data_IF_585170529822
#
_entry.id   IF_585170529822
#
_cell.length_a   1.000
_cell.length_b   1.000
_cell.length_c   1.000
_cell.angle_alpha   90.00
_cell.angle_beta   90.00
_cell.angle_gamma   90.00
#
_symmetry.space_group_name_H-M   'P 1'
#
loop_
_entity.id
_entity.type
_entity.pdbx_description
1 polymer ?
#
# COMPACT_ATOMS: atom_id res chain seq x y z
N UNK A 1 4.76 -12.42 -3.38
CA UNK A 1 3.50 -13.14 -2.74
C UNK A 1 1.78 -12.54 -2.68
N UNK A 2 0.79 -13.38 -3.01
CA UNK A 2 -0.45 -12.82 -2.97
C UNK A 2 -1.22 -12.59 -1.69
N UNK A 3 -1.52 -12.26 -1.15
CA UNK A 3 -2.22 -12.05 0.47
C UNK A 3 -3.54 -13.06 0.09
N UNK A 4 -4.28 -13.63 1.04
CA UNK A 4 -5.59 -13.76 0.60
C UNK A 4 -6.38 -13.01 1.47
N UNK A 5 -7.63 -13.10 0.91
CA UNK A 5 -8.26 -12.02 0.97
C UNK A 5 -8.97 -11.59 2.70
N UNK A 6 -8.92 -13.39 3.23
CA UNK A 6 -9.26 -13.41 4.36
C UNK A 6 -7.98 -12.49 5.54
N UNK A 7 -7.29 -12.35 5.14
CA UNK A 7 -6.00 -12.41 5.51
C UNK A 7 -5.98 -10.27 5.74
N UNK A 8 -6.79 -10.00 5.24
CA UNK A 8 -7.20 -8.85 4.86
C UNK A 8 -8.06 -7.40 6.22
N UNK A 9 -8.02 -6.79 7.02
CA UNK A 9 -9.22 -6.22 7.33
C UNK A 9 -8.78 -5.07 7.10
N UNK A 10 -9.85 -4.10 7.86
CA UNK A 10 -9.51 -2.54 8.00
C UNK A 10 -10.27 -2.25 9.23
N UNK A 11 -9.70 -1.16 10.01
CA UNK A 11 -9.88 -0.67 10.65
C UNK A 11 -9.52 1.60 10.95
N UNK A 12 -10.55 2.30 11.72
CA UNK A 12 -10.42 3.20 11.46
C UNK A 12 -9.41 4.33 12.86
N UNK A 13 -9.14 2.96 13.67
CA UNK A 13 -8.34 3.60 14.64
C UNK A 13 -7.59 2.69 15.06
N UNK A 14 -6.38 2.93 15.22
CA UNK A 14 -4.80 2.17 15.21
C UNK A 14 -4.08 2.99 16.36
N UNK A 15 -3.39 2.48 17.49
CA UNK A 15 -2.65 3.20 18.51
C UNK A 15 -3.00 4.50 18.85
N UNK A 16 -4.70 4.56 19.06
CA UNK A 16 -5.11 6.12 19.51
C UNK A 16 -5.04 7.03 18.60
N UNK A 17 -4.60 6.49 17.19
CA UNK A 17 -4.38 7.40 15.80
C UNK A 17 -5.83 7.45 15.42
N UNK A 18 -6.92 8.19 14.92
CA UNK A 18 -7.85 7.63 13.87
C UNK A 18 -7.53 8.30 12.40
N UNK A 19 -7.79 7.82 11.71
CA UNK A 19 -7.96 7.95 10.19
C UNK A 19 -8.80 8.02 9.30
N UNK A 20 -9.40 8.98 8.80
CA UNK A 20 -10.23 9.01 8.16
C UNK A 20 -10.50 8.47 7.04
N UNK A 21 -9.45 8.14 6.37
CA UNK A 21 -9.14 6.87 5.33
C UNK A 21 -9.26 5.52 6.07
N UNK A 22 -8.76 5.47 7.15
CA UNK A 22 -8.64 4.33 7.54
C UNK A 22 -7.44 3.37 7.73
N UNK A 23 -7.14 2.41 8.34
CA UNK A 23 -5.98 1.61 8.36
C UNK A 23 -6.13 0.09 7.80
N UNK A 24 -5.44 -0.64 6.75
CA UNK A 24 -5.43 -1.62 6.29
C UNK A 24 -4.65 -2.71 7.15
N UNK A 25 -5.25 -3.56 7.60
CA UNK A 25 -4.59 -4.98 8.91
C UNK A 25 -4.03 -5.98 7.83
N UNK A 26 -3.11 -6.49 7.74
CA UNK A 26 -2.65 -7.53 7.25
C UNK A 26 -2.20 -8.58 8.40
N UNK A 27 -2.66 -9.56 8.40
CA UNK A 27 -2.86 -10.66 9.78
C UNK A 27 -1.45 -11.40 8.72
N UNK A 28 -0.22 -11.54 9.44
CA UNK A 28 0.63 -12.50 9.13
C UNK A 28 1.19 -12.87 9.45
N UNK A 29 0.50 -13.68 10.90
CA UNK A 29 0.79 -14.69 11.76
C UNK A 29 1.00 -16.10 11.42
N UNK A 30 0.80 -16.21 9.84
CA UNK A 30 1.31 -17.80 9.47
C UNK A 30 2.05 -17.44 8.19
N UNK A 31 2.89 -16.53 8.11
CA UNK A 31 4.22 -15.80 7.65
C UNK A 31 5.49 -16.32 8.73
N UNK A 32 6.63 -17.36 8.37
CA UNK A 32 7.54 -17.37 9.27
C UNK A 32 8.18 -16.15 9.31
N UNK A 33 7.43 -15.39 10.08
CA UNK A 33 8.32 -13.93 10.24
C UNK A 33 8.05 -13.60 12.16
N UNK A 34 9.09 -14.14 12.56
CA UNK A 34 9.17 -14.03 14.11
C UNK A 34 9.07 -13.10 14.43
N UNK A 35 7.95 -12.31 15.53
CA UNK A 35 7.49 -11.98 16.32
C UNK A 35 6.45 -10.52 15.52
N UNK A 36 5.83 -10.62 14.09
CA UNK A 36 4.95 -9.91 13.94
C UNK A 36 4.10 -10.58 13.43
N UNK A 37 3.14 -10.30 13.52
CA UNK A 37 1.72 -11.16 13.82
C UNK A 37 1.04 -9.98 12.55
N UNK A 38 0.87 -8.94 13.03
CA UNK A 38 0.13 -8.50 12.05
C UNK A 38 0.27 -6.72 11.60
N UNK A 39 0.44 -6.39 10.26
CA UNK A 39 0.87 -5.29 9.64
C UNK A 39 -0.09 -3.82 9.72
N UNK A 40 0.11 -3.10 10.13
CA UNK A 40 -0.75 -2.10 9.92
C UNK A 40 -0.09 -0.75 8.96
N UNK A 41 -1.24 -0.45 7.93
CA UNK A 41 -0.93 0.46 7.09
C UNK A 41 -1.90 1.22 6.68
N UNK A 42 -1.79 2.77 6.84
CA UNK A 42 -2.22 3.89 7.04
C UNK A 42 -2.53 3.98 5.28
N UNK A 43 -3.86 4.34 5.08
CA UNK A 43 -4.52 4.44 3.86
C UNK A 43 -4.03 5.51 2.82
N UNK A 44 -3.57 6.87 3.96
CA UNK A 44 -3.13 8.03 3.59
C UNK A 44 -2.11 7.64 2.78
N UNK A 45 -0.91 7.09 3.18
CA UNK A 45 0.15 6.97 2.79
C UNK A 45 -0.30 6.28 1.73
N UNK A 46 -0.87 5.26 1.58
CA UNK A 46 -1.29 4.52 0.58
C UNK A 46 -1.85 5.37 -1.05
N UNK A 47 -2.57 5.72 -0.32
CA UNK A 47 -2.65 7.23 -1.70
C UNK A 47 -2.00 7.99 -1.75
N UNK A 48 -1.29 8.43 -1.39
CA UNK A 48 0.59 9.44 -1.47
C UNK A 48 1.17 8.50 -2.38
N UNK A 49 1.62 7.22 -1.62
CA UNK A 49 2.34 6.56 -2.46
C UNK A 49 1.75 6.32 -4.25
N UNK A 50 0.57 5.85 -4.47
CA UNK A 50 -0.74 5.96 -5.30
C UNK A 50 -0.29 6.82 -6.60
N UNK A 51 -0.36 8.12 -5.81
CA UNK A 51 -0.20 9.28 -6.26
C UNK A 51 1.22 9.67 -7.17
N UNK A 52 1.62 9.27 -6.57
CA UNK A 52 3.68 9.54 -6.43
C UNK A 52 3.89 8.83 -7.70
N UNK A 53 3.57 7.49 -7.56
CA UNK A 53 3.45 6.01 -8.62
C UNK A 53 3.17 6.50 -10.03
N UNK A 54 1.75 7.12 -10.40
CA UNK A 54 0.88 7.35 -11.12
C UNK A 54 2.19 8.74 -11.68
N UNK A 55 2.33 9.50 -10.86
CA UNK A 55 3.51 10.64 -11.43
C UNK A 55 4.54 9.70 -12.41
N UNK A 56 5.09 8.94 -11.48
CA UNK A 56 6.32 8.19 -12.00
C UNK A 56 6.09 7.73 -13.50
N UNK A 57 5.17 7.32 -13.29
CA UNK A 57 4.36 6.48 -14.89
C UNK A 57 4.06 6.99 -15.85
N UNK A 58 3.66 8.38 -15.49
CA UNK A 58 3.75 9.57 -16.90
C UNK A 58 4.90 10.15 -17.32
N UNK A 59 5.94 10.37 -15.90
CA UNK A 59 7.31 10.78 -16.42
C UNK A 59 7.84 9.53 -17.38
N UNK A 60 7.54 8.67 -16.78
CA UNK A 60 8.36 7.29 -17.90
C UNK A 60 7.33 7.16 -18.70
N UNK A 61 6.70 7.55 -19.30
CA UNK A 61 5.73 7.42 -20.37
C UNK A 61 6.24 8.61 -21.32
N UNK A 62 5.91 10.21 -20.78
CA UNK A 62 6.72 10.91 -21.21
C UNK A 62 8.12 10.56 -21.59
N UNK A 63 9.02 10.38 -20.88
CA UNK A 63 10.42 9.36 -21.31
C UNK A 63 10.24 8.50 -22.42
N UNK A 64 9.56 7.67 -22.41
CA UNK A 64 9.31 6.86 -23.81
C UNK A 64 8.61 7.62 -25.02
N UNK A 65 8.19 8.51 -24.80
CA UNK A 65 7.72 9.21 -25.98
C UNK A 65 8.91 10.30 -26.84
N UNK A 66 9.49 10.72 -25.79
CA UNK A 66 10.85 11.43 -26.42
C UNK A 66 11.72 10.90 -26.50
N UNK A 67 12.00 9.38 -26.56
CA UNK A 67 12.98 8.47 -26.59
C UNK A 67 12.51 7.49 -28.03
N UNK A 68 11.58 7.81 -28.72
CA UNK A 68 11.06 7.59 -29.57
C UNK A 68 10.58 5.86 -29.90
N UNK A 69 9.82 5.66 -28.93
CA UNK A 69 8.88 4.32 -29.17
C UNK A 69 7.78 4.18 -29.79
N UNK A 70 7.54 3.75 -30.84
CA UNK A 70 6.36 3.20 -31.42
C UNK A 70 5.77 2.33 -30.85
#
# INVERSE_FOLDING_TARGET
>A
MLLSRDKIGYTTTYQGQTSEAGWLVLNIANLDLEGVSKIYIDLRDVEEIRAGKSKESEALEKAKKLLGGE
#
